data_IF_509319844892
#
_entry.id   IF_509319844892
#
_cell.length_a   1.000
_cell.length_b   1.000
_cell.length_c   1.000
_cell.angle_alpha   90.00
_cell.angle_beta   90.00
_cell.angle_gamma   90.00
#
_symmetry.space_group_name_H-M   'P 1'
#
loop_
_entity.id
_entity.type
_entity.pdbx_description
1 polymer ?
#
# COMPACT_ATOMS: atom_id res chain seq x y z
N UNK A 1 13.00 -17.52 0.84
CA UNK A 1 11.88 -17.45 1.23
C UNK A 1 10.89 -16.39 0.24
N UNK A 2 9.95 -17.14 -0.27
CA UNK A 2 8.95 -16.16 -1.35
C UNK A 2 8.45 -14.58 -0.61
N UNK A 3 8.16 -14.71 0.35
CA UNK A 3 7.67 -13.34 1.57
C UNK A 3 8.90 -12.31 0.90
N UNK A 4 10.36 -12.93 1.51
CA UNK A 4 11.85 -11.70 1.49
C UNK A 4 11.57 -11.28 -0.26
N UNK A 5 11.72 -12.24 -1.04
CA UNK A 5 11.50 -12.07 -2.52
C UNK A 5 10.72 -10.56 -2.84
N UNK A 6 9.17 -10.76 -2.20
CA UNK A 6 8.49 -10.21 -2.77
C UNK A 6 8.78 -8.64 -1.87
N UNK A 7 9.21 -8.43 -0.76
CA UNK A 7 8.84 -7.33 0.15
C UNK A 7 10.34 -6.74 -0.58
N UNK A 8 11.56 -7.51 -1.20
CA UNK A 8 12.62 -6.72 -1.53
C UNK A 8 12.34 -6.15 -2.86
N UNK A 9 11.23 -6.69 -3.88
CA UNK A 9 11.06 -6.43 -5.35
C UNK A 9 10.08 -5.43 -5.00
N UNK A 10 8.89 -5.15 -3.75
CA UNK A 10 8.02 -4.41 -3.85
C UNK A 10 8.44 -3.03 -3.01
N UNK A 11 9.89 -3.06 -2.91
CA UNK A 11 10.35 -2.05 -1.53
C UNK A 11 10.87 -0.84 -2.83
N UNK A 12 10.89 0.24 -2.45
CA UNK A 12 10.71 1.81 -3.41
C UNK A 12 9.74 1.72 -4.46
N UNK A 13 8.77 0.52 -4.63
CA UNK A 13 7.96 0.65 -5.75
C UNK A 13 6.50 0.79 -5.99
N UNK A 14 6.22 0.96 -4.77
CA UNK A 14 4.66 1.14 -4.20
C UNK A 14 3.44 1.85 -5.12
N UNK A 15 4.16 2.84 -5.32
CA UNK A 15 3.45 3.75 -6.40
C UNK A 15 2.90 3.00 -7.60
N UNK A 16 3.87 2.43 -8.05
CA UNK A 16 3.63 1.32 -9.49
C UNK A 16 2.36 0.68 -9.01
N UNK A 17 2.60 -0.19 -8.02
CA UNK A 17 2.08 -1.39 -7.33
C UNK A 17 0.36 -0.89 -7.18
N UNK A 18 0.31 0.18 -6.43
CA UNK A 18 -1.02 1.00 -5.83
C UNK A 18 -1.57 1.40 -7.35
N UNK A 19 -1.05 1.71 -8.43
CA UNK A 19 -1.71 2.18 -9.57
C UNK A 19 -2.02 0.68 -10.20
N UNK A 20 -0.99 -0.50 -10.48
CA UNK A 20 -1.74 -1.65 -10.91
C UNK A 20 -2.63 -2.40 -10.02
N UNK A 21 -2.53 -1.71 -9.09
CA UNK A 21 -4.00 -2.74 -7.90
C UNK A 21 -4.98 -1.52 -8.12
N UNK A 22 -5.19 -0.17 -8.93
CA UNK A 22 -5.75 0.44 -8.63
C UNK A 22 -6.17 1.65 -7.92
N UNK A 23 -4.95 1.15 -6.90
CA UNK A 23 -5.50 2.22 -5.32
C UNK A 23 -4.64 3.84 -5.86
N UNK A 24 -5.73 4.37 -5.90
CA UNK A 24 -5.47 5.76 -5.97
C UNK A 24 -4.17 6.40 -4.61
N UNK A 25 -3.32 6.70 -4.71
CA UNK A 25 -2.90 7.15 -3.54
C UNK A 25 -2.15 8.62 -4.50
N UNK A 26 -2.04 9.95 -3.44
CA UNK A 26 -0.75 10.91 -3.62
C UNK A 26 0.57 10.68 -3.82
N UNK A 27 0.99 11.61 -4.49
CA UNK A 27 2.30 11.30 -4.88
C UNK A 27 3.19 11.42 -3.57
N UNK A 28 4.07 10.24 -3.20
CA UNK A 28 5.17 10.39 -2.20
C UNK A 28 5.46 12.52 -1.45
N UNK A 29 5.32 11.95 -0.33
CA UNK A 29 5.26 13.51 0.13
C UNK A 29 4.36 14.37 0.39
N UNK A 30 3.29 14.22 0.02
CA UNK A 30 1.57 15.01 -0.28
C UNK A 30 1.14 14.38 0.27
N UNK A 31 -0.18 14.79 0.54
CA UNK A 31 -1.60 14.60 1.26
C UNK A 31 -2.66 14.47 0.06
N UNK A 32 -3.68 13.71 0.45
CA UNK A 32 -4.71 13.33 -0.95
C UNK A 32 -5.81 12.64 0.25
N UNK A 33 -6.76 12.12 -0.42
CA UNK A 33 -8.00 11.20 -0.68
C UNK A 33 -7.09 9.98 -0.20
N UNK A 34 -8.52 9.35 1.31
CA UNK A 34 -7.87 8.14 1.52
C UNK A 34 -8.54 7.40 1.05
N UNK A 35 -7.68 6.32 0.88
CA UNK A 35 -8.24 5.22 -0.61
C UNK A 35 -8.90 4.33 0.27
N UNK A 36 -9.39 3.73 1.79
CA UNK A 36 -9.57 3.41 2.41
C UNK A 36 -11.15 4.08 3.47
N UNK A 37 -10.92 5.60 3.97
CA UNK A 37 -12.66 6.49 4.16
C UNK A 37 -12.70 7.45 3.54
N UNK A 38 -11.54 8.01 2.20
CA UNK A 38 -12.52 9.15 1.43
C UNK A 38 -11.46 10.18 1.63
N UNK A 39 -12.68 11.18 1.66
CA UNK A 39 -11.96 12.80 2.58
C UNK A 39 -11.07 13.66 1.10
N UNK A 40 -10.48 14.55 1.57
CA UNK A 40 -10.04 15.62 0.63
C UNK A 40 -8.09 15.50 0.73
N UNK A 41 -7.65 15.45 2.17
CA UNK A 41 -6.57 15.78 2.60
C UNK A 41 -5.86 15.06 3.34
N UNK A 42 -6.44 14.02 3.91
CA UNK A 42 -6.46 13.46 5.38
C UNK A 42 -5.12 11.77 5.12
N UNK A 43 -4.59 11.43 4.16
CA UNK A 43 -3.84 10.38 3.69
C UNK A 43 -3.03 11.29 3.37
N UNK A 44 -1.51 10.67 3.76
CA UNK A 44 -0.03 10.78 3.81
C UNK A 44 0.52 10.03 2.99
N UNK A 45 1.16 10.11 1.98
CA UNK A 45 2.15 8.54 1.88
C UNK A 45 3.22 9.28 1.67
N UNK A 46 4.28 8.65 2.40
CA UNK A 46 5.45 8.82 2.84
C UNK A 46 6.25 8.18 2.26
N UNK A 47 6.10 6.38 2.35
CA UNK A 47 7.31 5.72 1.89
C UNK A 47 8.35 5.36 2.23
N UNK A 48 8.51 5.77 3.78
CA UNK A 48 9.68 5.73 4.44
C UNK A 48 10.20 4.26 4.11
N UNK A 49 11.43 4.16 4.23
CA UNK A 49 12.39 3.58 3.72
C UNK A 49 11.99 2.40 2.16
N UNK A 50 10.95 2.88 1.97
CA UNK A 50 10.85 1.86 0.44
C UNK A 50 9.54 1.15 0.65
N UNK A 51 9.01 1.15 1.95
CA UNK A 51 8.50 0.58 2.75
C UNK A 51 6.63 0.79 2.11
N UNK A 52 6.53 1.93 1.35
CA UNK A 52 4.77 1.90 1.00
C UNK A 52 3.76 2.64 2.47
N UNK A 53 4.98 3.14 3.56
CA UNK A 53 4.50 3.88 4.47
C UNK A 53 3.27 4.39 3.83
N UNK A 54 2.26 4.29 5.09
CA UNK A 54 1.26 5.51 5.02
C UNK A 54 1.04 6.11 6.26
N UNK A 55 0.08 7.09 6.62
CA UNK A 55 -0.91 7.12 7.61
C UNK A 55 -2.05 8.13 7.19
N UNK A 56 -3.40 8.02 7.84
CA UNK A 56 -4.50 8.67 7.97
C UNK A 56 -5.09 9.32 9.35
N UNK A 57 -5.50 10.76 8.99
CA UNK A 57 -5.57 11.22 10.43
C UNK A 57 -7.04 10.78 10.57
N UNK A 58 -7.76 9.78 10.00
CA UNK A 58 -9.37 10.03 10.55
C UNK A 58 -9.89 8.73 10.05
N UNK A 59 -9.23 7.52 9.44
CA UNK A 59 -9.43 6.38 9.79
C UNK A 59 -10.04 6.10 11.42
N UNK A 60 -11.07 4.93 11.10
CA UNK A 60 -11.49 4.80 12.23
C UNK A 60 -10.46 3.28 13.01
N UNK A 61 -10.02 2.54 12.12
CA UNK A 61 -9.26 1.75 12.36
C UNK A 61 -7.61 1.78 12.25
N UNK A 62 -7.33 1.53 10.99
CA UNK A 62 -5.49 1.25 10.75
C UNK A 62 -5.46 2.92 10.51
N UNK A 63 -4.69 3.88 11.01
CA UNK A 63 -4.79 4.67 10.82
C UNK A 63 -2.71 5.13 10.21
N UNK A 64 -2.35 3.89 10.21
CA UNK A 64 -0.84 4.09 9.53
C UNK A 64 -0.59 2.43 9.53
N UNK A 65 0.44 2.37 8.45
CA UNK A 65 0.68 0.92 7.45
C UNK A 65 1.68 1.19 6.66
N UNK A 66 2.33 -0.07 6.63
CA UNK A 66 2.98 -0.31 5.42
C UNK A 66 2.43 -0.58 3.86
N UNK A 67 2.60 -0.65 2.87
CA UNK A 67 2.08 -0.68 1.46
C UNK A 67 0.80 -2.23 2.01
N UNK A 68 2.01 -3.40 2.43
CA UNK A 68 1.04 -4.55 2.11
C UNK A 68 -0.09 -4.10 2.80
N UNK A 69 -0.01 -4.17 4.00
CA UNK A 69 -1.12 -3.38 5.12
C UNK A 69 -2.02 -2.22 4.59
N UNK A 70 -1.84 -1.43 3.71
CA UNK A 70 -2.91 -1.05 2.55
C UNK A 70 -3.66 -1.77 1.59
N UNK A 71 -2.83 -2.70 1.02
CA UNK A 71 -3.78 -3.24 0.29
C UNK A 71 -4.29 -4.31 0.84
N UNK A 72 -4.06 -5.29 1.62
CA UNK A 72 -4.92 -5.78 2.45
C UNK A 72 -6.01 -5.53 2.78
N UNK A 73 -6.06 -3.61 3.68
CA UNK A 73 -7.28 -3.10 4.05
C UNK A 73 -7.88 -2.55 3.33
N UNK A 74 -7.47 -2.09 2.00
CA UNK A 74 -8.58 -1.67 0.53
C UNK A 74 -9.25 -3.19 0.12
N UNK A 75 -8.89 -3.98 0.03
CA UNK A 75 -9.21 -5.53 -0.83
C UNK A 75 -9.66 -6.26 0.59
N UNK A 76 -9.68 -5.67 1.84
CA UNK A 76 -10.49 -6.71 2.95
C UNK A 76 -10.08 -8.33 2.63
N UNK A 77 -8.58 -8.12 2.39
CA UNK A 77 -8.36 -9.56 2.29
C UNK A 77 -7.10 -9.82 3.65
N UNK A 78 -6.54 -11.03 3.64
CA UNK A 78 -5.54 -11.67 4.92
C UNK A 78 -4.23 -10.45 4.23
N UNK A 79 -3.19 -10.83 5.10
CA UNK A 79 -1.52 -10.32 4.98
C UNK A 79 -1.14 -11.18 3.94
N UNK A 80 -1.84 -12.71 3.36
CA UNK A 80 -1.25 -13.93 2.88
C UNK A 80 -2.06 -13.09 1.20
N UNK A 81 -3.03 -13.03 1.33
CA UNK A 81 -4.10 -12.09 0.01
C UNK A 81 -3.60 -11.21 -0.66
N UNK A 82 -3.15 -9.72 0.52
CA UNK A 82 -2.06 -8.47 -0.16
C UNK A 82 -1.07 -9.26 -0.83
N UNK A 83 -0.38 -9.95 0.20
CA UNK A 83 1.32 -10.74 -0.61
C UNK A 83 0.95 -10.86 -1.82
N UNK A 84 -0.12 -12.16 -2.55
CA UNK A 84 -0.39 -12.77 -3.91
C UNK A 84 -0.68 -11.24 -4.58
N UNK A 85 -1.78 -10.39 -4.17
CA UNK A 85 -2.26 -9.32 -5.06
C UNK A 85 -0.78 -8.63 -5.30
N UNK A 86 0.22 -7.77 -4.21
CA UNK A 86 1.24 -7.03 -4.42
C UNK A 86 2.71 -8.11 -5.46
N UNK A 87 2.55 -9.25 -5.44
CA UNK A 87 3.52 -10.50 -6.02
C UNK A 87 2.56 -10.36 -7.55
N UNK A 88 1.53 -10.30 -8.02
CA UNK A 88 0.85 -10.19 -9.31
C UNK A 88 1.35 -8.68 -9.86
N UNK A 89 1.43 -8.02 -8.95
CA UNK A 89 1.24 -6.40 -9.81
C UNK A 89 2.77 -6.34 -9.99
N UNK A 90 3.83 -7.20 -9.54
CA UNK A 90 5.61 -6.92 -9.85
C UNK A 90 5.67 -8.08 -10.64
N UNK A 91 4.56 -8.66 -11.29
CA UNK A 91 5.11 -10.12 -11.88
C UNK A 91 5.50 -11.11 -11.60
N UNK A 92 5.75 -11.28 -9.87
CA UNK A 92 6.29 -12.43 -9.43
C UNK A 92 5.53 -13.62 -9.02
N UNK A 93 4.48 -14.48 -9.80
CA UNK A 93 3.55 -15.25 -9.77
C UNK A 93 4.44 -16.53 -9.90
N UNK A 94 4.84 -17.38 -8.91
CA UNK A 94 5.54 -18.23 -8.42
C UNK A 94 4.43 -19.04 -7.22
#
# INVERSE_FOLDING_TARGET
MRLQKIKAAANGNWCSIYAHLAIDVPKRGKQGPCPLCGGVDRFHYDDLEGRGTWHCRKCDGQQAGDGFSLVASYYGVSFNGSLELVARAIGMEE
#
